data_IF_178375553944
#
_entry.id   IF_178375553944
#
_cell.length_a   1.000
_cell.length_b   1.000
_cell.length_c   1.000
_cell.angle_alpha   90.00
_cell.angle_beta   90.00
_cell.angle_gamma   90.00
#
_symmetry.space_group_name_H-M   'P 1'
#
loop_
_entity.id
_entity.type
_entity.pdbx_description
1 polymer ?
#
# COMPACT_ATOMS: atom_id res chain seq x y z
N UNK A 1 -5.80 -37.79 6.43
CA UNK A 1 -7.38 -37.80 5.92
C UNK A 1 -8.37 -36.43 5.66
N UNK A 2 -9.22 -36.59 4.59
CA UNK A 2 -10.14 -35.09 4.02
C UNK A 2 -10.17 -33.86 4.80
N UNK A 3 -10.08 -34.71 5.90
CA UNK A 3 -10.89 -33.85 7.33
C UNK A 3 -9.71 -32.40 7.70
N UNK A 4 -8.72 -33.34 8.29
CA UNK A 4 -7.23 -32.60 8.69
C UNK A 4 -6.89 -32.02 7.73
N UNK A 5 -7.04 -31.87 6.14
CA UNK A 5 -6.16 -30.95 4.54
C UNK A 5 -7.22 -29.72 5.21
N UNK A 6 -9.01 -30.05 5.50
CA UNK A 6 -9.75 -29.38 5.92
C UNK A 6 -9.74 -28.49 6.49
N UNK A 7 -9.25 -28.55 8.05
CA UNK A 7 -9.41 -27.70 8.83
C UNK A 7 -7.81 -26.96 8.96
N UNK A 8 -6.78 -27.48 8.28
CA UNK A 8 -5.64 -26.72 8.50
C UNK A 8 -6.02 -25.59 7.27
N UNK A 9 -6.47 -25.58 5.64
CA UNK A 9 -6.95 -24.69 4.81
C UNK A 9 -7.64 -23.48 5.75
N UNK A 10 -8.58 -23.54 6.86
CA UNK A 10 -9.51 -22.74 7.50
C UNK A 10 -8.72 -22.49 8.57
N UNK A 11 -7.92 -23.27 9.14
CA UNK A 11 -6.72 -22.25 10.35
C UNK A 11 -5.82 -20.95 9.67
N UNK A 12 -5.23 -21.64 8.20
CA UNK A 12 -4.70 -20.87 7.15
C UNK A 12 -5.33 -19.47 7.25
N UNK A 13 -6.38 -19.63 6.36
CA UNK A 13 -7.02 -18.23 6.60
C UNK A 13 -7.51 -17.44 7.30
N UNK A 14 -7.75 -18.29 8.52
CA UNK A 14 -7.62 -17.43 9.18
C UNK A 14 -6.85 -16.52 10.32
N UNK A 15 -5.86 -17.20 10.31
CA UNK A 15 -4.25 -16.86 10.51
C UNK A 15 -3.92 -15.95 9.70
N UNK A 16 -4.12 -16.16 8.60
CA UNK A 16 -3.28 -14.92 7.48
C UNK A 16 -3.74 -13.63 7.84
N UNK A 17 -5.59 -13.61 7.64
CA UNK A 17 -6.53 -12.77 7.92
C UNK A 17 -6.11 -11.72 9.41
N UNK A 18 -6.10 -12.81 10.40
CA UNK A 18 -5.31 -12.01 11.85
C UNK A 18 -3.69 -11.19 12.10
N UNK A 19 -3.18 -11.58 10.98
CA UNK A 19 -1.93 -11.25 10.81
C UNK A 19 -1.76 -9.75 9.92
N UNK A 20 -2.77 -9.75 9.01
CA UNK A 20 -3.26 -9.10 8.16
C UNK A 20 -3.64 -7.64 9.65
N UNK A 21 -4.47 -7.57 10.19
CA UNK A 21 -5.04 -6.68 11.15
C UNK A 21 -4.94 -6.56 12.60
N UNK A 22 -3.81 -7.53 12.88
CA UNK A 22 -3.16 -7.48 14.23
C UNK A 22 -1.70 -7.34 13.98
N UNK A 23 -1.16 -7.62 13.23
CA UNK A 23 0.19 -7.86 12.89
C UNK A 23 0.88 -6.16 13.07
N UNK A 24 2.49 -6.27 13.20
CA UNK A 24 2.49 -5.15 13.04
C UNK A 24 2.39 -4.48 11.94
N UNK A 25 1.94 -2.97 11.87
CA UNK A 25 2.03 -2.19 10.59
C UNK A 25 3.35 -1.83 9.81
N UNK A 26 3.62 -2.04 8.91
CA UNK A 26 4.31 -2.04 8.38
C UNK A 26 4.42 -0.07 7.75
N UNK A 27 4.23 0.29 9.28
CA UNK A 27 4.65 1.76 8.93
C UNK A 27 5.82 2.61 8.69
N UNK A 28 6.52 2.04 7.44
CA UNK A 28 8.02 2.27 7.43
C UNK A 28 7.43 3.83 6.48
N UNK A 29 6.21 4.71 6.87
CA UNK A 29 5.94 5.73 6.15
C UNK A 29 7.62 6.47 6.07
N UNK A 30 8.39 7.27 5.63
CA UNK A 30 9.22 8.60 5.87
C UNK A 30 8.43 9.63 7.21
N UNK A 31 9.30 9.88 7.88
CA UNK A 31 8.58 10.98 8.59
C UNK A 31 8.22 12.38 8.43
N UNK A 32 8.53 12.61 6.88
CA UNK A 32 8.25 13.65 6.12
C UNK A 32 7.76 12.77 4.15
N UNK A 33 6.54 13.40 3.94
CA UNK A 33 6.21 13.25 2.59
C UNK A 33 7.40 13.73 1.85
N UNK A 34 7.97 12.91 0.87
CA UNK A 34 8.60 13.33 -0.22
C UNK A 34 8.24 14.21 -0.95
N UNK A 35 8.12 15.46 -1.44
CA UNK A 35 7.70 16.21 -2.82
C UNK A 35 8.14 15.67 -4.13
N UNK A 36 7.82 15.04 -4.70
CA UNK A 36 8.01 14.20 -6.17
C UNK A 36 8.28 15.34 -7.32
N UNK A 37 7.67 16.28 -6.76
CA UNK A 37 7.61 17.42 -7.75
C UNK A 37 8.09 18.86 -7.34
N UNK A 38 9.04 19.24 -7.39
CA UNK A 38 9.23 20.56 -7.44
C UNK A 38 8.97 21.16 -8.72
N UNK A 39 7.54 21.51 -8.41
CA UNK A 39 6.86 21.73 -9.49
C UNK A 39 7.53 23.12 -10.09
N UNK A 40 8.41 23.63 -11.57
CA UNK A 40 8.65 24.68 -11.43
C UNK A 40 7.35 25.28 -11.95
N UNK A 41 7.07 26.85 -11.50
CA UNK A 41 6.25 27.26 -11.54
C UNK A 41 5.64 27.22 -13.10
N UNK A 42 4.19 27.32 -13.72
CA UNK A 42 3.78 27.75 -14.89
C UNK A 42 4.67 29.03 -15.45
N UNK A 43 5.25 28.98 -16.49
CA UNK A 43 5.71 29.92 -17.58
C UNK A 43 4.61 30.39 -18.30
N UNK A 44 4.01 30.95 -18.09
CA UNK A 44 3.43 31.51 -18.79
C UNK A 44 4.04 32.67 -20.29
N UNK A 45 4.12 32.21 -21.57
CA UNK A 45 4.93 32.38 -22.19
C UNK A 45 4.02 32.12 -23.64
N UNK A 46 3.58 30.59 -23.85
CA UNK A 46 3.46 30.96 -25.16
C UNK A 46 2.16 29.78 -26.16
N UNK A 47 1.19 30.03 -24.60
CA UNK A 47 -0.15 29.16 -25.20
C UNK A 47 -0.97 30.48 -26.17
N UNK A 48 -0.23 31.90 -26.26
CA UNK A 48 -1.52 32.10 -27.27
C UNK A 48 -0.44 32.80 -28.55
N UNK A 49 -0.17 31.94 -29.19
CA UNK A 49 0.50 31.62 -30.45
C UNK A 49 0.46 30.58 -30.99
N UNK A 50 -0.92 30.31 -31.45
CA UNK A 50 -1.62 29.29 -32.27
C UNK A 50 -1.14 29.87 -33.46
#
# INVERSE_FOLDING_TARGET
>A
MSISKMLASITQYISEAAMRIFGPNDDAYPTIGVQPFTGDPYKKGTADSW
#
